data_IF_926886267956
#
_entry.id   IF_926886267956
#
_cell.length_a   1.000
_cell.length_b   1.000
_cell.length_c   1.000
_cell.angle_alpha   90.00
_cell.angle_beta   90.00
_cell.angle_gamma   90.00
#
_symmetry.space_group_name_H-M   'P 1'
#
loop_
_entity.id
_entity.type
_entity.pdbx_description
1 polymer ?
#
# COMPACT_ATOMS: atom_id res chain seq x y z
N UNK A 1 -8.32 -16.36 -11.32
CA UNK A 1 -10.23 -15.18 -11.01
C UNK A 1 -9.71 -14.08 -10.86
N UNK A 2 -8.70 -14.18 -9.46
CA UNK A 2 -9.12 -12.64 -8.64
C UNK A 2 -8.24 -11.52 -9.86
N UNK A 3 -7.31 -12.08 -10.64
CA UNK A 3 -6.13 -11.32 -11.17
C UNK A 3 -6.88 -10.49 -12.31
N UNK A 4 -8.07 -11.14 -13.07
CA UNK A 4 -8.83 -10.36 -14.00
C UNK A 4 -10.35 -9.51 -13.83
N UNK A 5 -10.52 -9.52 -12.50
CA UNK A 5 -11.22 -9.09 -11.85
C UNK A 5 -10.66 -7.56 -11.24
N UNK A 6 -9.13 -7.59 -10.99
CA UNK A 6 -8.42 -6.59 -10.59
C UNK A 6 -8.00 -5.68 -11.62
N UNK A 7 -7.88 -6.61 -12.87
CA UNK A 7 -7.40 -5.69 -13.90
C UNK A 7 -8.32 -4.93 -14.68
N UNK A 8 -9.61 -5.08 -14.13
CA UNK A 8 -10.89 -4.61 -14.62
C UNK A 8 -11.41 -3.31 -13.85
N UNK A 9 -10.86 -3.24 -12.28
CA UNK A 9 -11.30 -1.94 -12.01
C UNK A 9 -10.34 -0.97 -11.83
N UNK A 10 -10.92 0.31 -11.47
CA UNK A 10 -9.93 1.67 -11.93
C UNK A 10 -8.92 2.27 -10.60
N UNK A 11 -9.07 1.32 -9.51
CA UNK A 11 -8.13 2.08 -8.70
C UNK A 11 -7.07 0.50 -7.81
N UNK A 12 -6.50 0.15 -9.10
CA UNK A 12 -5.59 -1.01 -8.76
C UNK A 12 -4.76 -1.08 -7.22
N UNK A 13 -4.33 0.29 -6.82
CA UNK A 13 -3.29 0.23 -5.96
C UNK A 13 -4.34 -0.18 -4.77
N UNK A 14 -5.69 0.27 -4.53
CA UNK A 14 -6.35 0.28 -3.00
C UNK A 14 -6.66 -1.01 -3.19
N UNK A 15 -7.29 -1.32 -4.50
CA UNK A 15 -7.84 -2.82 -4.18
C UNK A 15 -6.76 -4.05 -3.85
N UNK A 16 -5.62 -3.79 -4.65
CA UNK A 16 -4.34 -4.86 -4.00
C UNK A 16 -3.68 -4.56 -2.31
N UNK A 17 -3.74 -3.27 -2.24
CA UNK A 17 -3.53 -3.21 -1.05
C UNK A 17 -4.86 -3.97 -0.19
N UNK A 18 -6.34 -3.63 -0.15
CA UNK A 18 -7.51 -4.74 0.55
C UNK A 18 -7.13 -6.13 0.42
N UNK A 19 -7.16 -6.50 -0.72
CA UNK A 19 -7.31 -7.74 -1.38
C UNK A 19 -5.99 -8.44 -0.08
N UNK A 20 -4.43 -7.82 0.18
CA UNK A 20 -3.70 -8.31 0.63
C UNK A 20 -4.06 -8.20 2.44
N UNK A 21 -4.73 -7.28 2.57
CA UNK A 21 -5.18 -7.07 3.89
C UNK A 21 -5.89 -8.26 4.25
N UNK A 22 -7.24 -8.49 3.55
CA UNK A 22 -8.28 -9.47 3.33
C UNK A 22 -7.95 -11.04 3.81
N UNK A 23 -6.79 -11.09 2.85
CA UNK A 23 -6.14 -12.59 2.61
C UNK A 23 -5.33 -12.72 3.92
N UNK A 24 -4.71 -11.64 4.40
CA UNK A 24 -3.84 -11.91 5.87
C UNK A 24 -4.45 -12.34 7.06
N UNK A 25 -5.90 -11.11 7.19
CA UNK A 25 -6.58 -12.13 8.20
C UNK A 25 -7.40 -13.10 8.13
N UNK A 26 -7.79 -13.31 6.59
CA UNK A 26 -8.17 -14.66 6.48
C UNK A 26 -7.00 -16.12 6.33
N UNK A 27 -5.79 -15.64 6.37
CA UNK A 27 -4.78 -16.57 6.83
C UNK A 27 -4.48 -16.81 8.27
N UNK A 28 -4.57 -15.99 9.08
CA UNK A 28 -4.82 -15.88 10.41
C UNK A 28 -5.68 -16.69 11.26
N UNK A 29 -6.79 -16.80 10.34
CA UNK A 29 -8.32 -17.35 11.02
C UNK A 29 -7.86 -18.68 10.43
N UNK A 30 -7.48 -18.77 9.59
CA UNK A 30 -7.31 -20.30 9.13
C UNK A 30 -6.29 -21.08 9.85
N UNK A 31 -5.11 -20.41 10.53
CA UNK A 31 -4.08 -20.58 11.45
C UNK A 31 -5.27 -21.48 12.57
N UNK A 32 -5.70 -20.31 12.81
CA UNK A 32 -6.17 -20.47 14.36
C UNK A 32 -7.03 -21.62 14.26
N UNK A 33 -8.29 -22.21 12.88
CA UNK A 33 -8.73 -23.79 12.98
C UNK A 33 -8.12 -24.60 12.64
N UNK A 34 -6.30 -24.83 12.77
CA UNK A 34 -5.77 -25.72 12.12
C UNK A 34 -5.41 -26.18 10.55
N UNK A 35 -6.09 -25.44 10.00
CA UNK A 35 -6.22 -25.21 8.22
C UNK A 35 -4.72 -24.75 8.21
N UNK A 36 -3.56 -25.60 8.23
CA UNK A 36 -2.22 -25.14 8.14
C UNK A 36 -2.11 -24.68 6.64
N UNK A 37 -2.19 -25.64 6.28
CA UNK A 37 -2.23 -25.39 4.32
C UNK A 37 -2.85 -24.07 3.69
N UNK A 38 -4.11 -24.42 4.12
CA UNK A 38 -5.36 -23.35 3.51
C UNK A 38 -4.36 -21.42 4.01
N UNK A 39 -4.05 -21.45 5.16
CA UNK A 39 -3.54 -20.42 6.08
C UNK A 39 -1.84 -19.90 4.73
N UNK A 40 -1.36 -20.89 4.90
CA UNK A 40 0.01 -20.90 3.87
C UNK A 40 -0.43 -20.26 2.48
N UNK A 41 -1.52 -21.41 1.85
CA UNK A 41 -1.89 -20.40 0.31
C UNK A 41 -2.11 -18.70 0.38
N UNK A 42 -3.10 -18.58 1.77
CA UNK A 42 -3.48 -17.43 1.56
C UNK A 42 -2.60 -16.15 1.82
N UNK A 43 -1.46 -16.57 2.66
CA UNK A 43 -0.64 -15.71 2.73
C UNK A 43 0.30 -15.61 1.98
N UNK A 44 0.67 -16.33 1.10
CA UNK A 44 0.98 -16.38 -0.74
C UNK A 44 0.11 -15.55 -1.14
N UNK A 45 -1.28 -15.82 -0.96
CA UNK A 45 -1.74 -14.90 -2.23
C UNK A 45 -1.52 -13.39 -1.38
N UNK A 46 -1.80 -13.17 -0.16
CA UNK A 46 -1.66 -11.79 0.72
C UNK A 46 -0.35 -10.85 0.10
N UNK A 47 1.06 -11.81 -0.04
CA UNK A 47 1.90 -11.33 -0.97
C UNK A 47 2.07 -10.59 -2.23
N UNK A 48 1.41 -11.87 -2.78
CA UNK A 48 1.45 -11.79 -4.29
C UNK A 48 0.48 -9.91 -4.36
N UNK A 49 -0.46 -9.91 -3.73
CA UNK A 49 -0.94 -8.56 -4.07
C UNK A 49 -0.36 -7.82 -4.02
N UNK A 50 0.39 -7.82 -2.15
CA UNK A 50 1.33 -6.92 -1.64
C UNK A 50 2.56 -5.87 -2.67
N UNK A 51 2.89 -7.19 -4.03
CA UNK A 51 3.24 -6.92 -4.60
C UNK A 51 3.14 -6.37 -6.02
N UNK A 52 1.92 -6.79 -6.22
CA UNK A 52 1.32 -5.93 -7.30
C UNK A 52 0.73 -4.47 -6.81
N UNK A 53 0.78 -4.25 -5.79
CA UNK A 53 0.80 -2.67 -5.08
C UNK A 53 2.07 -2.01 -5.11
N UNK A 54 2.85 -2.38 -4.84
CA UNK A 54 4.32 -1.85 -4.99
C UNK A 54 4.69 -2.01 -5.95
N UNK A 55 4.41 -2.98 -7.47
CA UNK A 55 4.94 -2.72 -8.79
C UNK A 55 4.13 -1.41 -9.52
N UNK A 56 2.86 -1.42 -9.15
CA UNK A 56 1.37 -0.49 -9.85
C UNK A 56 2.22 1.42 -8.88
N UNK A 57 2.18 0.95 -8.04
CA UNK A 57 3.02 2.03 -7.35
C UNK A 57 4.64 2.65 -8.19
N UNK A 58 5.33 1.58 -8.15
CA UNK A 58 6.64 1.93 -8.70
C UNK A 58 6.69 2.50 -10.40
N UNK A 59 5.89 2.46 -11.41
CA UNK A 59 5.16 2.41 -12.67
C UNK A 59 4.80 4.09 -12.36
N UNK A 60 3.57 4.65 -11.33
CA UNK A 60 2.72 5.31 -11.39
C UNK A 60 4.18 6.40 -10.75
N UNK A 61 5.07 6.16 -10.00
CA UNK A 61 5.72 7.13 -9.62
C UNK A 61 7.16 7.21 -10.31
N UNK A 62 7.58 6.58 -11.41
CA UNK A 62 8.23 6.52 -12.32
C UNK A 62 7.87 7.59 -13.62
N UNK A 63 6.30 7.33 -13.89
CA UNK A 63 5.87 8.28 -15.14
C UNK A 63 5.56 9.24 -14.52
N UNK A 64 4.95 9.76 -13.39
CA UNK A 64 4.75 11.05 -12.81
C UNK A 64 4.84 10.89 -11.26
N UNK A 65 5.79 11.41 -10.64
CA UNK A 65 6.31 11.58 -9.22
C UNK A 65 4.94 12.51 -8.58
N UNK A 66 4.88 13.81 -8.83
CA UNK A 66 3.58 14.28 -8.49
C UNK A 66 2.60 13.73 -8.33
N UNK A 67 2.28 13.41 -9.36
CA UNK A 67 0.74 13.02 -9.27
C UNK A 67 0.31 11.53 -8.77
N UNK A 68 1.52 10.56 -8.86
CA UNK A 68 1.87 9.26 -7.92
C UNK A 68 1.74 9.50 -6.16
N UNK A 69 2.23 10.83 -5.59
CA UNK A 69 2.00 11.09 -4.43
C UNK A 69 0.86 11.76 -3.78
N UNK A 70 0.43 12.30 -4.74
CA UNK A 70 -1.00 12.67 -4.80
C UNK A 70 -2.44 11.38 -4.61
N UNK A 71 -1.69 10.91 -5.68
CA UNK A 71 -2.86 9.72 -5.93
C UNK A 71 -2.87 8.75 -4.15
N UNK A 72 -1.35 8.55 -3.67
CA UNK A 72 -1.26 7.72 -2.58
C UNK A 72 -1.99 8.59 -0.95
N UNK A 73 -2.45 9.61 -0.83
CA UNK A 73 -3.11 10.40 -0.26
C UNK A 73 -4.53 10.47 -0.68
N UNK A 74 -4.71 10.34 -2.24
CA UNK A 74 -6.45 10.63 -2.24
C UNK A 74 -7.06 9.56 -1.96
N UNK A 75 -8.46 10.20 -1.46
CA UNK A 75 -9.59 9.17 -0.85
C UNK A 75 -10.15 8.63 -1.88
N UNK A 76 -10.09 6.96 -2.11
CA UNK A 76 -10.68 6.31 -2.61
C UNK A 76 -12.06 6.05 -2.07
N UNK A 77 -13.49 6.65 -2.87
CA UNK A 77 -14.73 6.61 -2.44
C UNK A 77 -15.12 4.61 -1.89
N UNK A 78 -14.73 4.14 -2.29
CA UNK A 78 -15.16 2.84 -2.53
C UNK A 78 -14.59 1.98 -1.52
N UNK A 79 -13.14 2.36 -0.30
CA UNK A 79 -13.04 1.41 0.32
C UNK A 79 -12.51 2.68 1.59
N UNK A 80 -13.33 4.19 1.51
CA UNK A 80 -13.50 5.20 2.39
C UNK A 80 -12.39 5.83 3.37
N UNK A 81 -11.23 5.20 2.67
CA UNK A 81 -9.35 5.46 2.75
C UNK A 81 -8.63 5.63 2.09
N UNK A 82 -7.68 6.29 2.20
CA UNK A 82 -6.37 6.14 0.88
C UNK A 82 -5.62 5.01 1.34
N UNK A 83 -4.84 5.02 0.35
CA UNK A 83 -4.39 3.78 0.05
C UNK A 83 -2.96 3.87 1.18
N UNK A 84 -2.53 4.95 0.99
CA UNK A 84 -1.61 5.15 2.52
C UNK A 84 -2.29 4.51 4.33
N UNK A 85 -3.16 5.00 4.37
CA UNK A 85 -3.78 4.84 5.51
C UNK A 85 -4.17 3.70 5.15
N UNK A 86 -4.66 2.38 4.28
CA UNK A 86 -4.72 1.41 4.56
C UNK A 86 -3.81 0.49 4.55
N UNK A 87 -2.83 0.81 3.68
CA UNK A 87 -1.26 0.20 3.88
C UNK A 87 -0.31 -0.10 4.96
N UNK A 88 -0.91 1.47 6.15
CA UNK A 88 -0.56 1.89 7.82
C UNK A 88 -1.65 0.76 8.95
N UNK A 89 -2.37 0.78 8.37
CA UNK A 89 -3.47 0.20 9.32
C UNK A 89 -3.32 -1.36 9.10
N UNK A 90 -2.63 -1.91 8.28
CA UNK A 90 -2.69 -3.14 7.53
C UNK A 90 -1.30 -4.37 8.08
N UNK A 91 -0.55 -2.60 8.47
CA UNK A 91 1.12 -3.48 8.70
C UNK A 91 1.62 -3.84 7.34
N UNK A 92 1.65 -3.01 6.08
CA UNK A 92 1.54 -3.85 4.85
C UNK A 92 3.13 -3.05 4.75
N UNK A 93 4.38 -3.31 5.23
CA UNK A 93 5.50 -3.17 5.48
C UNK A 93 6.51 -3.06 4.13
N UNK A 94 6.22 -3.92 2.98
CA UNK A 94 6.73 -3.97 1.75
C UNK A 94 6.27 -2.74 0.89
N UNK A 95 5.07 -2.60 0.63
CA UNK A 95 4.60 -1.40 0.45
C UNK A 95 5.18 -0.06 1.33
N UNK A 96 4.97 -0.03 2.32
CA UNK A 96 4.98 1.14 3.21
C UNK A 96 6.74 1.23 2.92
N UNK A 97 7.64 0.59 2.81
CA UNK A 97 8.65 0.87 2.53
C UNK A 97 9.28 1.12 1.07
N UNK A 98 8.10 1.24 0.43
CA UNK A 98 8.26 1.84 -1.19
C UNK A 98 8.44 3.56 -1.26
N UNK A 99 9.53 4.06 -1.76
CA UNK A 99 10.28 5.27 -2.06
C UNK A 99 9.47 6.35 -2.33
N UNK A 100 8.27 6.00 -3.09
CA UNK A 100 6.91 6.69 -2.97
C UNK A 100 6.65 7.45 -1.40
N UNK A 101 5.93 6.17 -0.76
CA UNK A 101 5.75 6.23 0.77
C UNK A 101 6.59 7.12 1.41
N UNK A 102 7.60 6.70 1.60
CA UNK A 102 8.80 7.60 2.16
C UNK A 102 9.38 8.84 1.46
N UNK A 103 8.95 9.44 0.34
CA UNK A 103 8.63 10.63 0.25
C UNK A 103 7.27 11.45 0.60
N UNK A 104 6.89 10.36 0.63
CA UNK A 104 5.52 11.11 1.03
C UNK A 104 5.41 11.65 2.49
N UNK A 105 5.81 10.37 3.11
CA UNK A 105 5.87 10.74 4.71
C UNK A 105 6.96 11.91 5.10
N UNK A 106 8.07 12.15 4.52
CA UNK A 106 9.19 13.17 4.63
C UNK A 106 8.32 14.30 4.46
N UNK A 107 7.93 14.31 3.65
CA UNK A 107 7.07 15.99 2.74
C UNK A 107 6.16 16.20 3.30
N UNK A 108 5.43 15.34 4.65
CA UNK A 108 4.48 15.67 5.37
C UNK A 108 5.42 15.86 6.96
N UNK A 109 6.42 14.95 7.50
CA UNK A 109 7.27 15.79 8.19
C UNK A 109 7.53 17.05 8.21
N UNK A 110 8.73 17.19 6.99
CA UNK A 110 8.87 19.01 6.81
C UNK A 110 7.65 19.74 6.63
N UNK A 111 6.30 19.64 6.58
CA UNK A 111 5.58 20.79 6.39
C UNK A 111 5.85 21.56 5.01
N UNK A 112 5.29 22.90 5.57
CA UNK A 112 5.89 24.10 4.99
C UNK A 112 8.07 24.23 4.82
N UNK A 113 8.03 23.15 5.24
CA UNK A 113 10.05 24.00 4.97
C UNK A 113 10.51 23.41 3.79
N UNK A 114 11.03 24.02 3.47
CA UNK A 114 11.81 23.20 2.03
C UNK A 114 12.68 21.98 2.56
N UNK A 115 12.67 21.08 1.24
CA UNK A 115 13.19 19.73 2.17
C UNK A 115 14.71 19.91 2.18
N UNK A 116 15.03 20.84 1.84
CA UNK A 116 16.68 20.83 2.06
C UNK A 116 17.22 21.81 2.85
N UNK A 117 16.21 22.22 4.46
CA UNK A 117 16.77 22.90 5.27
C UNK A 117 17.79 21.85 6.67
N UNK A 118 19.03 21.99 6.43
CA UNK A 118 19.47 21.31 6.88
C UNK A 118 19.41 21.36 8.86
N UNK A 119 19.12 20.18 9.37
CA UNK A 119 18.68 20.04 10.74
C UNK A 119 18.82 21.48 11.62
N UNK A 120 20.29 22.03 11.59
CA UNK A 120 20.57 22.98 12.48
C UNK A 120 20.19 24.37 12.41
N UNK A 121 19.44 24.61 10.89
CA UNK A 121 18.26 25.86 11.05
C UNK A 121 16.76 25.74 11.47
N UNK A 122 16.36 24.84 11.96
CA UNK A 122 14.91 24.46 12.39
C UNK A 122 15.10 24.18 13.87
N UNK A 123 16.42 24.23 14.54
CA UNK A 123 16.55 24.34 15.72
C UNK A 123 16.70 25.89 16.83
#
# INVERSE_FOLDING_TARGET
MAMIFWELETDHTCSALFASAVLNELSEKAEFSKHMHLSASLKENARHFEDLAYNVMTQLYSDDRESSLKTLVTRVARYNSTPLNIAVSQKLKKFMAHTACQAKLNSIWNGDIAEYTPFWRVC
#
